data_IF_559893484652
#
_entry.id   IF_559893484652
#
_cell.length_a   1.000
_cell.length_b   1.000
_cell.length_c   1.000
_cell.angle_alpha   90.00
_cell.angle_beta   90.00
_cell.angle_gamma   90.00
#
_symmetry.space_group_name_H-M   'P 1'
#
loop_
_entity.id
_entity.type
_entity.pdbx_description
1 polymer ?
#
# COMPACT_ATOMS: atom_id res chain seq x y z
N UNK A 1 41.46 47.42 -10.08
CA UNK A 1 40.73 46.88 -10.02
C UNK A 1 40.63 45.53 -10.38
N UNK A 2 41.53 44.43 -10.22
CA UNK A 2 42.14 43.10 -10.72
C UNK A 2 41.24 42.60 -10.99
N UNK A 3 41.00 42.07 -11.79
CA UNK A 3 39.88 40.82 -12.63
C UNK A 3 40.50 39.55 -11.85
N UNK A 4 39.95 38.45 -11.13
CA UNK A 4 40.32 37.25 -10.96
C UNK A 4 40.18 36.14 -11.42
N UNK A 5 41.18 35.54 -12.88
CA UNK A 5 40.45 34.86 -13.67
C UNK A 5 40.43 32.96 -12.73
N UNK A 6 40.97 33.53 -11.66
CA UNK A 6 40.12 32.06 -10.67
C UNK A 6 39.18 32.33 -9.33
N UNK A 7 38.68 33.15 -9.86
CA UNK A 7 37.15 33.42 -8.78
C UNK A 7 36.48 32.57 -9.65
N UNK A 8 35.66 31.23 -8.31
CA UNK A 8 35.02 30.33 -8.77
C UNK A 8 34.08 30.21 -9.33
N UNK A 9 32.95 29.98 -10.04
CA UNK A 9 31.23 30.62 -10.12
C UNK A 9 31.17 30.56 -9.21
N UNK A 10 30.58 32.04 -8.77
CA UNK A 10 29.29 31.71 -7.94
C UNK A 10 28.39 31.02 -7.58
N UNK A 11 28.58 29.83 -7.23
CA UNK A 11 28.16 28.68 -7.18
C UNK A 11 27.00 29.31 -6.07
N UNK A 12 25.59 29.56 -6.44
CA UNK A 12 24.48 29.99 -5.61
C UNK A 12 24.59 28.91 -4.71
N UNK A 13 24.90 28.29 -3.20
CA UNK A 13 24.60 27.54 -2.70
C UNK A 13 23.27 28.38 -2.08
N UNK A 14 22.34 27.72 -1.90
CA UNK A 14 21.50 28.27 -1.36
C UNK A 14 21.62 28.33 0.21
N UNK A 15 21.78 29.41 0.65
CA UNK A 15 21.82 28.84 2.48
C UNK A 15 20.88 28.63 3.13
N UNK A 16 19.53 28.26 2.85
CA UNK A 16 18.46 27.41 3.45
C UNK A 16 18.92 26.12 3.06
N UNK A 17 20.14 25.76 2.47
CA UNK A 17 20.88 24.04 2.68
C UNK A 17 20.06 23.17 4.01
N UNK A 18 18.95 23.22 4.33
CA UNK A 18 18.67 22.51 5.63
C UNK A 18 18.03 21.08 4.79
N UNK A 19 18.75 19.82 4.92
CA UNK A 19 18.72 18.41 4.48
C UNK A 19 16.78 18.57 4.40
N UNK A 20 16.38 17.47 3.09
CA UNK A 20 15.01 17.31 3.17
C UNK A 20 15.27 16.73 4.92
N UNK A 21 13.93 16.99 6.01
CA UNK A 21 14.02 16.16 6.68
C UNK A 21 13.93 14.68 6.54
N UNK A 22 14.26 13.90 7.36
CA UNK A 22 14.31 12.34 7.50
C UNK A 22 13.21 12.36 8.69
N UNK A 23 12.21 11.46 8.04
CA UNK A 23 11.34 10.95 8.88
C UNK A 23 11.43 10.05 9.93
N UNK A 24 11.13 9.18 10.52
CA UNK A 24 11.36 8.07 11.51
C UNK A 24 10.63 6.65 10.43
N UNK A 25 11.55 5.95 10.46
CA UNK A 25 11.37 4.49 9.49
C UNK A 25 10.10 3.90 10.40
N UNK A 26 10.67 3.85 11.74
CA UNK A 26 9.16 2.83 12.35
C UNK A 26 8.18 3.39 12.05
N UNK A 27 8.24 4.72 12.34
CA UNK A 27 7.01 5.63 12.10
C UNK A 27 5.98 5.24 11.04
N UNK A 28 7.28 5.77 9.66
CA UNK A 28 6.86 5.48 7.94
C UNK A 28 6.44 4.25 7.57
N UNK A 29 7.30 2.71 8.86
CA UNK A 29 6.12 2.07 7.91
C UNK A 29 5.09 1.33 9.07
N UNK A 30 5.36 1.92 10.38
CA UNK A 30 3.79 1.46 11.12
C UNK A 30 2.83 2.45 10.47
N UNK A 31 2.67 3.46 10.11
CA UNK A 31 1.59 4.26 9.85
C UNK A 31 1.30 3.79 8.05
N UNK A 32 2.01 3.39 7.28
CA UNK A 32 1.47 2.68 6.15
C UNK A 32 0.98 1.60 6.18
N UNK A 33 1.52 0.65 7.14
CA UNK A 33 0.83 -0.44 7.59
C UNK A 33 -0.60 -0.81 8.32
N UNK A 34 -0.55 0.23 8.78
CA UNK A 34 -2.27 0.85 9.54
C UNK A 34 -3.05 1.00 8.58
N UNK A 35 -2.06 2.23 7.77
CA UNK A 35 -3.26 2.41 6.50
C UNK A 35 -3.38 1.31 5.62
N UNK A 36 -2.60 0.17 5.28
CA UNK A 36 -2.95 -0.51 4.44
C UNK A 36 -4.03 -1.70 5.06
N UNK A 37 -4.13 -2.00 6.37
CA UNK A 37 -4.96 -2.87 7.07
C UNK A 37 -6.29 -1.87 7.26
N UNK A 38 -6.19 -1.14 7.67
CA UNK A 38 -7.61 -0.19 8.12
C UNK A 38 -8.70 0.05 6.72
N UNK A 39 -7.67 0.94 5.95
CA UNK A 39 -8.08 0.91 4.60
C UNK A 39 -8.87 -0.46 4.01
N UNK A 40 -8.14 -1.23 3.88
CA UNK A 40 -8.65 -2.95 3.03
C UNK A 40 -9.84 -2.91 4.34
N UNK A 41 -10.08 -3.18 5.25
CA UNK A 41 -10.74 -3.90 6.11
C UNK A 41 -11.92 -3.02 6.22
N UNK A 42 -12.43 -1.40 6.31
CA UNK A 42 -12.93 -0.56 6.21
C UNK A 42 -14.19 -0.68 4.89
N UNK A 43 -12.94 -0.47 3.57
CA UNK A 43 -13.47 -1.47 2.20
C UNK A 43 -14.35 -2.76 1.94
N UNK A 44 -13.52 -3.39 2.88
CA UNK A 44 -14.29 -5.29 2.64
C UNK A 44 -15.66 -4.62 3.64
N UNK A 45 -15.63 -4.17 4.85
CA UNK A 45 -16.93 -3.68 5.44
C UNK A 45 -17.64 -3.19 4.77
N UNK A 46 -17.31 -2.19 4.08
CA UNK A 46 -18.59 -1.32 3.83
C UNK A 46 -18.94 -2.42 1.93
N UNK A 47 -18.18 -2.86 1.39
CA UNK A 47 -18.55 -3.43 0.64
C UNK A 47 -19.28 -4.86 0.70
N UNK A 48 -19.31 -5.62 1.81
CA UNK A 48 -20.11 -6.23 1.90
C UNK A 48 -21.39 -5.91 2.43
N UNK A 49 -21.58 -5.07 3.16
CA UNK A 49 -22.94 -4.27 3.54
C UNK A 49 -23.37 -3.67 2.66
N UNK A 50 -23.14 -2.76 1.65
CA UNK A 50 -23.19 -2.39 0.00
C UNK A 50 -23.91 -3.80 -0.51
N UNK A 51 -23.59 -4.91 -0.83
CA UNK A 51 -23.39 -6.04 -1.48
C UNK A 51 -25.16 -7.10 -0.56
N UNK A 52 -24.21 -6.79 1.00
CA UNK A 52 -25.52 -7.80 1.45
C UNK A 52 -27.06 -7.07 1.48
N UNK A 53 -27.09 -5.43 1.23
CA UNK A 53 -28.35 -4.45 1.20
C UNK A 53 -28.66 -4.87 0.05
N UNK A 54 -28.04 -4.66 -0.62
CA UNK A 54 -28.59 -5.22 -2.25
C UNK A 54 -29.30 -6.28 -2.85
N UNK A 55 -28.37 -7.42 -2.32
CA UNK A 55 -28.80 -8.69 -2.24
C UNK A 55 -30.21 -9.13 -1.69
N UNK A 56 -29.86 -8.92 -0.18
CA UNK A 56 -31.19 -8.86 0.39
C UNK A 56 -32.33 -7.86 0.08
N UNK A 57 -32.48 -6.93 -0.34
CA UNK A 57 -34.01 -6.13 -1.47
C UNK A 57 -34.05 -7.55 -2.43
N UNK A 58 -33.20 -8.10 -3.36
CA UNK A 58 -33.51 -8.83 -4.26
C UNK A 58 -33.85 -9.90 -3.64
N UNK A 59 -34.10 -9.82 -2.37
CA UNK A 59 -34.76 -11.61 -1.73
C UNK A 59 -33.75 -12.69 -1.49
N UNK A 60 -32.70 -12.30 -2.05
CA UNK A 60 -31.28 -13.32 -2.36
C UNK A 60 -31.64 -13.76 -0.37
N UNK A 61 -30.89 -15.37 -0.09
CA UNK A 61 -30.78 -15.89 1.01
C UNK A 61 -29.75 -15.99 1.35
N UNK A 62 -29.57 -16.49 2.61
CA UNK A 62 -27.93 -16.24 3.50
C UNK A 62 -27.02 -17.26 2.76
N UNK A 63 -27.85 -18.66 1.53
CA UNK A 63 -26.36 -19.34 1.32
C UNK A 63 -26.40 -19.05 -0.22
N UNK A 64 -27.12 -17.51 -1.02
CA UNK A 64 -26.48 -16.91 -2.03
C UNK A 64 -25.57 -15.88 -1.75
N UNK A 65 -25.89 -15.52 -0.54
CA UNK A 65 -24.47 -14.54 -0.27
C UNK A 65 -23.12 -15.06 0.07
N UNK A 66 -23.20 -16.82 1.02
CA UNK A 66 -22.27 -16.89 1.08
C UNK A 66 -21.42 -17.88 -0.14
N UNK A 67 -21.96 -18.07 -1.47
CA UNK A 67 -21.72 -18.73 -2.44
C UNK A 67 -21.33 -17.68 -2.78
N UNK A 68 -21.74 -16.04 -2.96
CA UNK A 68 -20.78 -14.84 -3.26
C UNK A 68 -19.50 -14.92 -3.09
N UNK A 69 -19.18 -14.98 -1.57
CA UNK A 69 -18.39 -14.82 -0.94
C UNK A 69 -17.29 -16.09 -1.35
N UNK A 70 -17.42 -17.09 -1.78
CA UNK A 70 -16.19 -18.01 -2.05
C UNK A 70 -16.77 -17.98 -3.60
N UNK A 71 -16.94 -16.87 -4.52
CA UNK A 71 -16.74 -16.88 -6.12
C UNK A 71 -15.27 -16.57 -6.30
N UNK A 72 -14.90 -16.74 -7.59
CA UNK A 72 -13.18 -16.53 -7.81
C UNK A 72 -13.44 -14.53 -7.89
N UNK A 73 -14.65 -14.17 -8.51
CA UNK A 73 -15.08 -12.98 -8.80
C UNK A 73 -14.41 -12.13 -7.35
N UNK A 74 -15.40 -12.46 -6.48
CA UNK A 74 -15.70 -11.74 -5.28
C UNK A 74 -14.18 -11.80 -4.33
N UNK A 75 -13.26 -13.05 -4.78
CA UNK A 75 -11.84 -12.66 -4.48
C UNK A 75 -11.10 -12.12 -4.97
N UNK A 76 -11.40 -12.36 -6.13
CA UNK A 76 -10.14 -11.66 -7.23
C UNK A 76 -10.58 -9.88 -6.88
N UNK A 77 -11.70 -9.37 -6.71
CA UNK A 77 -11.85 -8.21 -6.49
C UNK A 77 -11.50 -7.95 -5.25
N UNK A 78 -11.86 -8.25 -4.21
CA UNK A 78 -11.03 -8.09 -2.60
C UNK A 78 -9.06 -7.88 -2.81
N UNK A 79 -9.12 -8.73 -3.78
CA UNK A 79 -7.16 -8.87 -3.99
C UNK A 79 -6.94 -7.72 -4.79
N UNK A 80 -7.66 -7.19 -5.78
CA UNK A 80 -7.30 -6.17 -6.36
C UNK A 80 -7.36 -4.58 -5.35
N UNK A 81 -8.22 -4.64 -4.74
CA UNK A 81 -8.55 -3.60 -4.18
C UNK A 81 -7.36 -3.85 -3.21
N UNK A 82 -7.35 -4.68 -2.26
CA UNK A 82 -5.86 -5.01 -0.88
C UNK A 82 -4.79 -4.72 -1.77
N UNK A 83 -4.57 -5.14 -2.63
CA UNK A 83 -3.24 -4.65 -3.52
C UNK A 83 -3.56 -2.85 -3.89
N UNK A 84 -4.36 -2.85 -3.96
CA UNK A 84 -4.74 -0.96 -3.97
C UNK A 84 -4.33 -0.13 -2.70
N UNK A 85 -4.66 -0.93 -1.34
CA UNK A 85 -4.36 -0.31 -0.36
C UNK A 85 -2.76 -0.70 0.28
N UNK A 86 -2.35 -1.85 -0.09
CA UNK A 86 -0.66 -1.88 -0.10
C UNK A 86 0.19 -0.86 -0.56
N UNK A 87 -0.33 -0.65 -2.28
CA UNK A 87 0.22 0.37 -2.86
C UNK A 87 -0.02 1.59 -2.03
N UNK A 88 -1.14 2.17 -1.65
CA UNK A 88 -1.13 3.23 -1.02
C UNK A 88 -0.23 3.13 0.62
N UNK A 89 -0.68 2.22 1.05
CA UNK A 89 0.69 2.00 2.41
C UNK A 89 2.00 2.69 1.86
N UNK A 90 2.26 1.88 1.03
CA UNK A 90 3.55 2.14 0.56
C UNK A 90 4.18 3.88 -0.01
N UNK A 91 3.30 4.29 -0.72
CA UNK A 91 3.18 5.80 -1.32
C UNK A 91 3.24 6.52 0.19
N UNK A 92 2.33 6.00 1.52
CA UNK A 92 2.76 6.90 2.64
C UNK A 92 3.60 6.55 3.53
N UNK A 93 4.26 4.88 3.26
CA UNK A 93 5.83 4.76 4.13
C UNK A 93 6.81 6.00 3.28
N UNK A 94 6.53 5.83 2.16
CA UNK A 94 8.10 6.43 0.90
C UNK A 94 7.50 7.71 1.67
N UNK A 95 6.79 8.72 1.75
CA UNK A 95 6.13 10.28 1.83
C UNK A 95 6.65 10.63 3.43
N UNK A 96 6.40 9.48 4.36
CA UNK A 96 6.57 9.97 5.71
C UNK A 96 8.19 9.62 5.92
N UNK A 97 8.87 8.82 5.56
CA UNK A 97 10.17 8.32 5.84
C UNK A 97 11.02 9.97 5.01
N UNK A 98 10.69 10.05 3.76
CA UNK A 98 11.67 10.61 2.56
C UNK A 98 12.98 10.30 2.60
N UNK A 99 13.14 9.37 3.22
CA UNK A 99 14.64 8.46 2.83
C UNK A 99 14.43 7.34 2.80
N UNK A 100 15.10 6.03 1.72
CA UNK A 100 15.43 5.03 1.73
C UNK A 100 13.95 4.70 1.02
N UNK A 101 13.42 5.25 0.70
CA UNK A 101 11.74 5.08 0.30
C UNK A 101 11.38 3.56 -0.19
N UNK A 102 12.05 3.03 -0.96
CA UNK A 102 12.05 1.71 -1.88
C UNK A 102 12.07 0.62 -0.69
N UNK A 103 13.36 1.24 -0.02
CA UNK A 103 13.61 -0.19 0.94
C UNK A 103 12.35 -0.12 2.38
N UNK A 104 11.65 1.25 2.78
CA UNK A 104 11.22 1.17 3.75
C UNK A 104 9.69 0.47 2.92
N UNK A 105 9.35 1.19 2.42
CA UNK A 105 8.18 0.59 1.46
C UNK A 105 7.62 -1.00 1.64
N UNK A 106 8.88 -1.63 1.23
CA UNK A 106 9.55 -2.97 1.02
C UNK A 106 9.10 -3.80 2.48
N UNK A 107 10.08 -3.26 3.02
CA UNK A 107 9.67 -3.58 4.39
C UNK A 107 8.32 -3.53 5.07
N UNK A 108 7.09 -2.53 4.91
CA UNK A 108 5.62 -2.52 5.09
C UNK A 108 5.28 -3.10 4.52
N UNK A 109 5.47 -3.23 2.83
CA UNK A 109 5.06 -4.74 2.00
C UNK A 109 4.97 -6.14 2.84
N UNK A 110 6.27 -6.51 3.19
CA UNK A 110 6.62 -7.41 4.06
C UNK A 110 5.35 -7.76 5.17
N UNK A 111 5.68 -6.36 6.18
CA UNK A 111 4.79 -6.44 7.13
C UNK A 111 3.03 -6.44 6.91
N UNK A 112 2.69 -5.97 5.92
CA UNK A 112 1.02 -6.59 4.99
C UNK A 112 1.05 -8.23 4.92
N UNK A 113 2.46 -8.60 3.96
CA UNK A 113 1.62 -9.48 3.63
C UNK A 113 1.85 -11.21 4.64
N UNK A 114 2.86 -10.70 5.72
CA UNK A 114 2.89 -11.50 6.79
C UNK A 114 1.41 -11.50 7.99
N UNK A 115 1.23 -10.52 7.94
CA UNK A 115 -0.72 -10.15 8.60
C UNK A 115 -1.35 -10.64 7.38
N UNK A 116 -1.21 -10.47 5.94
CA UNK A 116 -2.77 -11.30 5.38
C UNK A 116 -2.31 -12.62 5.51
N UNK A 117 -0.92 -12.96 5.50
CA UNK A 117 -1.22 -14.91 6.02
C UNK A 117 -1.86 -15.52 7.12
N UNK A 118 -1.50 -14.28 8.29
CA UNK A 118 -1.68 -14.67 9.46
C UNK A 118 -3.52 -14.56 9.80
N UNK A 119 -3.93 -13.72 8.70
CA UNK A 119 -5.71 -13.71 8.73
C UNK A 119 -6.18 -14.79 8.10
N UNK A 120 -5.24 -15.33 6.82
CA UNK A 120 -5.99 -16.51 6.39
C UNK A 120 -6.09 -17.74 6.91
N UNK A 121 -5.22 -17.72 7.52
CA UNK A 121 -4.80 -18.87 8.69
C UNK A 121 -5.86 -19.08 9.51
N UNK A 122 -6.25 -17.86 9.99
CA UNK A 122 -7.63 -17.85 10.94
C UNK A 122 -8.97 -18.08 11.01
N UNK A 123 -9.11 -17.85 8.95
CA UNK A 123 -10.52 -17.69 8.27
C UNK A 123 -11.21 -19.26 8.01
N UNK A 124 -10.35 -19.36 6.66
CA UNK A 124 -10.93 -20.36 5.99
C UNK A 124 -10.34 -21.52 5.68
N UNK A 125 -10.43 -22.79 5.17
CA UNK A 125 -9.84 -23.62 4.66
C UNK A 125 -8.82 -23.89 3.41
N UNK A 126 -7.50 -24.14 3.34
CA UNK A 126 -6.80 -23.93 2.81
C UNK A 126 -7.21 -23.94 1.36
N UNK A 127 -7.40 -24.95 0.68
CA UNK A 127 -8.01 -25.71 -0.64
C UNK A 127 -8.27 -24.78 -1.54
N UNK A 128 -9.40 -23.90 -1.00
CA UNK A 128 -9.94 -22.90 -1.99
C UNK A 128 -9.44 -21.20 -2.06
N UNK A 129 -8.43 -21.08 -1.32
CA UNK A 129 -7.66 -19.80 -1.73
C UNK A 129 -6.02 -19.83 -2.51
N UNK A 130 -5.72 -21.37 -2.64
CA UNK A 130 -4.12 -21.12 -2.86
C UNK A 130 -4.04 -20.55 -4.11
N UNK A 131 -4.74 -19.92 -5.28
CA UNK A 131 -4.53 -18.88 -6.29
C UNK A 131 -4.25 -17.66 -5.52
N UNK A 132 -5.39 -17.30 -4.96
CA UNK A 132 -5.28 -15.88 -3.83
C UNK A 132 -4.17 -15.74 -3.72
N UNK A 133 -3.36 -16.67 -2.55
CA UNK A 133 -2.61 -16.78 -2.18
C UNK A 133 -1.63 -16.43 -2.96
N UNK A 134 -1.31 -17.11 -4.03
CA UNK A 134 -0.25 -17.29 -5.16
C UNK A 134 0.39 -15.97 -5.69
N UNK A 135 -1.14 -15.12 -6.27
CA UNK A 135 -1.17 -14.25 -6.66
C UNK A 135 -0.79 -13.17 -5.69
N UNK A 136 -1.20 -12.80 -4.45
CA UNK A 136 -1.28 -11.93 -3.45
C UNK A 136 0.32 -11.92 -3.20
N UNK A 137 0.98 -13.32 -3.14
CA UNK A 137 2.44 -13.57 -2.34
C UNK A 137 3.31 -12.78 -3.59
N UNK A 138 3.68 -12.95 -5.17
CA UNK A 138 3.77 -12.08 -6.49
C UNK A 138 3.34 -10.94 -6.24
N UNK A 139 2.78 -10.07 -6.13
CA UNK A 139 2.12 -8.95 -6.20
C UNK A 139 2.12 -8.13 -5.26
N UNK A 140 1.95 -8.45 -4.32
CA UNK A 140 1.83 -7.43 -2.63
C UNK A 140 3.39 -6.27 -2.79
N UNK A 141 4.24 -7.02 -3.05
CA UNK A 141 6.06 -6.68 -3.00
C UNK A 141 5.88 -5.24 -4.17
N UNK A 142 5.52 -5.76 -5.75
CA UNK A 142 5.36 -4.61 -6.63
C UNK A 142 4.67 -4.01 -6.23
N UNK A 143 2.95 -4.19 -6.05
CA UNK A 143 2.22 -2.96 -5.47
C UNK A 143 2.87 -1.95 -4.30
N UNK A 144 3.49 -1.94 -3.40
CA UNK A 144 4.02 -1.56 -2.14
C UNK A 144 5.26 -0.56 -2.60
N UNK A 145 6.03 -1.46 -3.70
CA UNK A 145 7.13 -1.09 -4.60
C UNK A 145 6.37 0.34 -5.29
N UNK A 146 5.64 -0.18 -6.28
CA UNK A 146 4.89 0.95 -7.20
C UNK A 146 3.79 2.19 -6.35
N UNK A 147 3.54 1.96 -4.84
CA UNK A 147 3.07 3.09 -4.48
C UNK A 147 4.62 4.21 -4.16
N UNK A 148 5.53 3.18 -3.76
CA UNK A 148 6.70 4.31 -3.48
C UNK A 148 7.41 4.98 -4.47
N UNK A 149 7.21 4.42 -5.93
CA UNK A 149 7.52 5.05 -7.01
C UNK A 149 6.43 5.87 -7.89
N UNK A 150 5.42 6.28 -7.12
CA UNK A 150 4.62 6.88 -7.35
C UNK A 150 4.73 8.44 -6.75
N UNK A 151 5.38 8.20 -5.35
CA UNK A 151 5.62 9.10 -4.69
C UNK A 151 7.21 9.97 -5.26
N UNK A 152 8.11 9.37 -5.90
CA UNK A 152 9.14 9.53 -6.11
C UNK A 152 8.91 9.94 -7.27
N UNK A 153 8.15 9.85 -8.00
CA UNK A 153 8.02 10.87 -9.74
C UNK A 153 7.10 12.24 -9.09
N UNK A 154 6.21 12.16 -8.03
CA UNK A 154 5.68 13.63 -7.97
C UNK A 154 6.82 14.51 -6.90
N UNK A 155 7.95 13.59 -6.12
CA UNK A 155 9.10 14.25 -5.64
C UNK A 155 10.22 15.17 -5.95
N UNK A 156 10.22 14.60 -7.37
CA UNK A 156 11.29 14.68 -8.52
C UNK A 156 10.68 15.89 -9.55
N UNK A 157 9.17 16.55 -9.61
CA UNK A 157 8.64 17.07 -10.69
C UNK A 157 7.96 18.40 -9.68
N UNK A 158 8.21 18.74 -8.63
CA UNK A 158 8.56 19.77 -7.70
C UNK A 158 9.72 20.52 -7.31
#
# INVERSE_FOLDING_TARGET
MSDNPYAPPAATSDPSGTPPRRGSALLAVAIGWVTDIVGTTIFSAVAILCIGIMLGADGATDGELAALEQSSGWRAFGLVFGMGFTALGGYVTARIANYSEYRLAALMGLSSLVTGEILIQMGEPESSLFWVRLVGFVFTLPAALGGAWWYLQRKHSS
#
